data_IF_476991318760
#
_entry.id   IF_476991318760
#
_cell.length_a   1.000
_cell.length_b   1.000
_cell.length_c   1.000
_cell.angle_alpha   90.00
_cell.angle_beta   90.00
_cell.angle_gamma   90.00
#
_symmetry.space_group_name_H-M   'P 1'
#
loop_
_entity.id
_entity.type
_entity.pdbx_description
1 polymer ?
#
# COMPACT_ATOMS: atom_id res chain seq x y z
N UNK A 1 -2.78 -18.38 63.52
CA UNK A 1 -1.64 -18.54 62.74
C UNK A 1 -2.15 -19.05 61.29
N UNK A 2 -2.78 -17.90 60.28
CA UNK A 2 -3.25 -18.07 59.23
C UNK A 2 -2.05 -17.27 58.37
N UNK A 3 -1.64 -18.43 57.46
CA UNK A 3 -1.00 -17.96 56.55
C UNK A 3 -1.58 -17.31 55.08
N UNK A 4 -0.46 -16.24 55.16
CA UNK A 4 -1.25 -15.21 53.63
C UNK A 4 -0.49 -16.10 52.41
N UNK A 5 -1.01 -16.76 51.76
CA UNK A 5 -0.98 -16.63 50.19
C UNK A 5 -0.69 -15.66 49.40
N UNK A 6 1.12 -15.36 49.28
CA UNK A 6 1.40 -14.14 48.39
C UNK A 6 1.24 -14.90 47.00
N UNK A 7 -0.25 -14.50 46.06
CA UNK A 7 -0.05 -15.21 44.90
C UNK A 7 0.74 -13.96 43.93
N UNK A 8 1.63 -14.39 43.79
CA UNK A 8 2.70 -13.56 42.74
C UNK A 8 2.10 -13.13 41.08
N UNK A 9 1.95 -11.99 40.96
CA UNK A 9 1.26 -11.63 39.70
C UNK A 9 2.26 -11.96 38.73
N UNK A 10 2.19 -13.49 38.14
CA UNK A 10 3.24 -13.75 36.76
C UNK A 10 3.11 -12.25 35.80
N UNK A 11 3.81 -11.61 35.72
CA UNK A 11 3.85 -10.78 34.91
C UNK A 11 4.02 -11.29 33.32
N UNK A 12 2.79 -11.46 32.85
CA UNK A 12 2.62 -11.76 31.17
C UNK A 12 3.87 -11.18 30.33
N UNK A 13 4.30 -12.33 29.89
CA UNK A 13 5.33 -12.12 28.97
C UNK A 13 4.34 -11.15 27.71
N UNK A 14 5.21 -9.76 27.51
CA UNK A 14 4.65 -8.61 26.79
C UNK A 14 4.75 -9.29 25.28
N UNK A 15 3.50 -9.60 24.19
CA UNK A 15 3.60 -10.17 23.58
C UNK A 15 3.81 -9.31 22.05
N UNK A 16 4.53 -9.54 21.18
CA UNK A 16 5.26 -8.96 19.65
C UNK A 16 4.36 -7.40 19.67
N UNK A 17 3.44 -8.24 19.60
CA UNK A 17 1.87 -6.89 19.89
C UNK A 17 2.25 -6.41 20.84
N UNK A 18 2.15 -6.55 22.22
CA UNK A 18 1.97 -5.61 22.86
C UNK A 18 3.46 -4.58 23.15
N UNK A 19 4.29 -5.40 22.92
CA UNK A 19 5.51 -4.54 22.57
C UNK A 19 5.51 -3.59 21.40
N UNK A 20 4.85 -3.71 20.18
CA UNK A 20 4.78 -2.67 19.40
C UNK A 20 4.11 -1.58 19.92
N UNK A 21 2.92 -1.93 20.01
CA UNK A 21 1.92 -0.94 21.26
C UNK A 21 2.47 -0.34 22.90
N UNK A 22 3.26 -0.40 23.30
CA UNK A 22 3.78 -0.24 24.11
C UNK A 22 4.95 0.91 23.19
N UNK A 23 5.77 0.53 22.36
CA UNK A 23 6.69 1.49 21.86
C UNK A 23 5.95 2.47 21.10
N UNK A 24 4.74 2.21 20.62
CA UNK A 24 4.12 3.41 20.29
C UNK A 24 3.45 4.39 21.01
N UNK A 25 3.76 4.35 22.21
CA UNK A 25 2.86 4.96 23.44
C UNK A 25 3.43 6.58 23.57
N UNK A 26 2.67 7.42 23.59
CA UNK A 26 2.91 8.51 24.07
C UNK A 26 3.54 8.81 25.55
N UNK A 27 3.67 8.03 26.50
CA UNK A 27 4.89 8.23 27.63
C UNK A 27 6.19 7.66 27.23
N UNK A 28 6.15 5.87 26.55
CA UNK A 28 7.69 5.70 25.73
C UNK A 28 7.94 6.58 24.79
N UNK A 29 7.22 6.95 24.15
CA UNK A 29 8.06 7.99 22.78
C UNK A 29 8.88 9.46 23.65
N UNK A 30 8.12 9.98 24.69
CA UNK A 30 8.89 11.15 25.85
C UNK A 30 10.01 10.37 26.24
N UNK A 31 9.87 9.23 26.93
CA UNK A 31 10.81 8.80 27.74
C UNK A 31 11.92 8.18 26.84
N UNK A 32 12.25 7.30 25.76
CA UNK A 32 12.86 6.84 25.02
C UNK A 32 13.25 7.62 23.69
N UNK A 33 12.30 8.61 23.08
CA UNK A 33 12.37 9.13 21.95
C UNK A 33 12.23 8.55 20.82
N UNK A 34 11.58 9.42 20.21
CA UNK A 34 11.24 7.83 19.15
C UNK A 34 12.07 7.26 17.99
N UNK A 35 13.39 8.17 17.54
CA UNK A 35 13.99 6.96 16.91
C UNK A 35 14.26 5.44 17.70
N UNK A 36 14.95 5.82 19.09
CA UNK A 36 14.68 4.48 19.52
C UNK A 36 13.88 3.45 19.77
N UNK A 37 12.60 4.23 19.74
CA UNK A 37 11.15 3.36 19.84
C UNK A 37 10.61 2.68 18.32
N UNK A 38 11.50 3.67 17.59
CA UNK A 38 11.31 3.14 16.01
C UNK A 38 12.08 1.84 15.61
N UNK A 39 13.29 2.28 16.11
CA UNK A 39 14.34 1.25 16.52
C UNK A 39 13.96 -0.74 16.67
N UNK A 40 13.34 -0.48 18.17
CA UNK A 40 12.91 -1.51 18.77
C UNK A 40 11.40 -1.75 17.85
N UNK A 41 10.43 -1.07 17.31
CA UNK A 41 9.63 -1.71 17.04
C UNK A 41 9.81 -2.03 15.53
N UNK A 42 11.30 -1.75 14.84
CA UNK A 42 11.57 -2.33 13.69
C UNK A 42 12.14 -3.94 13.66
N UNK A 43 12.64 -3.97 15.35
CA UNK A 43 13.33 -4.74 15.44
C UNK A 43 12.20 -6.09 15.53
N UNK A 44 11.54 -5.79 16.40
CA UNK A 44 10.04 -6.83 16.91
C UNK A 44 9.30 -6.82 15.01
N UNK A 45 9.76 -6.14 14.66
CA UNK A 45 8.59 -6.17 13.42
C UNK A 45 9.41 -7.44 12.37
N UNK A 46 10.44 -6.97 11.97
CA UNK A 46 11.52 -7.84 11.51
C UNK A 46 11.46 -9.58 11.65
N UNK A 47 11.95 -9.65 13.39
CA UNK A 47 12.02 -10.62 13.68
C UNK A 47 10.61 -11.41 14.35
N UNK A 48 9.73 -11.05 14.60
CA UNK A 48 8.53 -11.47 15.28
C UNK A 48 7.45 -12.22 14.59
N UNK A 49 6.88 -10.19 14.14
CA UNK A 49 4.97 -9.94 13.83
C UNK A 49 5.93 -10.58 11.99
N UNK A 50 6.68 -10.14 11.48
CA UNK A 50 6.90 -10.74 9.81
C UNK A 50 7.02 -11.78 9.92
N UNK A 51 7.42 -13.06 11.12
CA UNK A 51 7.37 -14.34 11.07
C UNK A 51 6.11 -15.33 10.86
N UNK A 52 5.22 -14.18 12.01
CA UNK A 52 3.82 -14.48 12.42
C UNK A 52 2.71 -13.88 11.15
N UNK A 53 3.34 -13.43 10.42
CA UNK A 53 2.32 -12.99 8.85
C UNK A 53 3.32 -13.79 8.02
N UNK A 54 4.05 -14.20 7.38
CA UNK A 54 4.62 -15.26 6.64
C UNK A 54 4.09 -16.75 7.16
N UNK A 55 3.66 -17.31 8.20
CA UNK A 55 2.87 -18.39 8.79
C UNK A 55 1.51 -18.66 8.23
N UNK A 56 0.93 -16.91 8.66
CA UNK A 56 -0.64 -16.69 7.91
C UNK A 56 -0.30 -16.83 6.61
N UNK A 57 0.06 -15.99 5.69
CA UNK A 57 0.26 -16.35 4.66
C UNK A 57 0.03 -17.27 4.04
N UNK A 58 1.05 -18.28 4.25
CA UNK A 58 1.24 -19.80 3.89
C UNK A 58 0.22 -20.64 4.25
N UNK A 59 -0.57 -20.66 5.16
CA UNK A 59 -1.85 -21.26 5.63
C UNK A 59 -2.66 -21.15 4.81
N UNK A 60 -2.86 -19.79 4.64
CA UNK A 60 -4.48 -19.18 3.46
C UNK A 60 -3.26 -19.58 2.05
N UNK A 61 -2.72 -19.63 2.11
CA UNK A 61 -2.16 -20.53 0.36
C UNK A 61 -2.47 -21.64 0.69
N UNK A 62 -2.42 -22.79 1.82
CA UNK A 62 -2.71 -23.92 1.37
C UNK A 62 -3.98 -24.31 2.14
N UNK A 63 -5.14 -23.09 2.70
CA UNK A 63 -6.36 -23.34 2.97
C UNK A 63 -7.42 -22.69 1.65
N UNK A 64 -7.05 -23.11 0.44
CA UNK A 64 -8.00 -22.53 -0.81
C UNK A 64 -8.99 -23.69 -1.14
N UNK A 65 -10.11 -23.44 -1.38
CA UNK A 65 -10.67 -23.84 -2.78
C UNK A 65 -10.29 -24.64 -3.84
N UNK A 66 -10.67 -25.37 -4.51
CA UNK A 66 -10.44 -25.94 -5.93
C UNK A 66 -10.16 -25.42 -6.86
N UNK A 67 -11.14 -24.21 -6.99
CA UNK A 67 -11.55 -23.11 -7.93
C UNK A 67 -10.13 -21.96 -8.35
N UNK A 68 -9.65 -21.63 -6.54
CA UNK A 68 -8.89 -20.94 -6.55
C UNK A 68 -7.09 -21.32 -7.10
N UNK A 69 -7.34 -22.89 -7.09
CA UNK A 69 -5.93 -23.34 -7.42
C UNK A 69 -6.17 -23.78 -9.10
N UNK A 70 -7.14 -23.85 -9.30
CA UNK A 70 -7.23 -23.89 -10.71
C UNK A 70 -7.41 -22.56 -11.32
N UNK A 71 -7.64 -21.62 -10.95
CA UNK A 71 -7.29 -20.15 -11.34
C UNK A 71 -6.01 -20.13 -11.87
N UNK A 72 -5.45 -20.07 -10.24
CA UNK A 72 -4.12 -19.62 -10.14
C UNK A 72 -2.68 -20.27 -11.12
N UNK A 73 -3.35 -21.93 -11.47
CA UNK A 73 -2.75 -22.69 -12.51
C UNK A 73 -2.57 -22.10 -13.82
N UNK A 74 -3.39 -20.74 -14.48
CA UNK A 74 -3.67 -20.57 -15.62
C UNK A 74 -3.66 -19.22 -16.10
N UNK A 75 -3.28 -18.44 -14.52
CA UNK A 75 -3.21 -16.95 -14.65
C UNK A 75 -1.75 -16.57 -14.24
N UNK A 76 -1.06 -15.85 -14.38
CA UNK A 76 0.14 -15.67 -14.07
C UNK A 76 -0.22 -13.67 -13.33
N UNK A 77 0.91 -12.87 -12.10
CA UNK A 77 1.30 -12.13 -12.12
C UNK A 77 2.42 -11.45 -12.09
N UNK A 78 2.50 -10.46 -12.92
CA UNK A 78 4.08 -10.04 -13.25
C UNK A 78 4.42 -8.94 -12.20
N UNK A 79 4.04 -8.85 -10.87
CA UNK A 79 4.55 -7.70 -9.56
C UNK A 79 5.84 -8.71 -9.55
N UNK A 80 6.12 -9.58 -9.14
CA UNK A 80 7.04 -10.12 -8.60
C UNK A 80 8.54 -10.50 -9.39
N UNK A 81 8.28 -9.80 -10.95
CA UNK A 81 9.01 -9.75 -11.86
C UNK A 81 9.05 -8.36 -12.63
N UNK A 82 8.55 -7.25 -11.85
CA UNK A 82 8.78 -6.44 -12.76
C UNK A 82 8.94 -5.10 -10.77
N UNK A 83 8.26 -5.45 -9.64
CA UNK A 83 7.99 -4.58 -8.78
C UNK A 83 9.56 -5.13 -7.45
N UNK A 84 9.81 -3.58 -6.75
CA UNK A 84 10.93 -3.67 -5.77
C UNK A 84 10.31 -2.88 -4.76
N UNK A 85 9.45 -3.47 -3.63
CA UNK A 85 9.07 -2.50 -2.84
C UNK A 85 10.19 -2.50 -1.71
N UNK A 86 10.45 -0.77 -0.80
CA UNK A 86 11.30 -0.45 -0.06
C UNK A 86 10.36 -0.29 1.23
N UNK A 87 10.82 -0.70 2.69
CA UNK A 87 9.93 -0.77 3.60
C UNK A 87 10.76 0.21 4.79
N UNK A 88 10.06 0.91 5.76
CA UNK A 88 10.30 1.49 6.52
C UNK A 88 11.74 0.86 7.27
N UNK A 89 11.43 -0.59 7.53
CA UNK A 89 12.39 -1.06 8.28
C UNK A 89 13.59 -1.42 7.54
N UNK A 90 13.75 -0.97 6.68
CA UNK A 90 15.19 -1.18 6.05
C UNK A 90 15.03 -2.43 4.84
N UNK A 91 13.84 -3.10 4.57
CA UNK A 91 13.95 -4.70 3.60
C UNK A 91 13.32 -3.85 2.80
N UNK A 92 13.34 -4.65 1.66
CA UNK A 92 13.01 -5.01 0.18
C UNK A 92 12.04 -5.74 0.53
N UNK A 93 11.05 -5.69 -0.70
CA UNK A 93 10.12 -6.98 -1.09
C UNK A 93 9.77 -6.98 -2.73
N UNK A 94 9.52 -8.26 -3.41
CA UNK A 94 9.00 -8.14 -4.63
C UNK A 94 7.77 -8.08 -5.10
N UNK A 95 7.11 -7.79 -3.87
CA UNK A 95 5.10 -7.13 -4.13
C UNK A 95 5.45 -6.35 -2.51
N UNK A 96 3.82 -6.34 -2.73
CA UNK A 96 3.21 -5.61 -1.33
C UNK A 96 3.90 -6.67 -0.36
N UNK A 97 4.50 -5.55 0.80
CA UNK A 97 5.10 -6.35 1.86
C UNK A 97 3.32 -7.17 2.90
N UNK A 98 2.21 -6.67 2.68
CA UNK A 98 0.97 -7.08 3.30
C UNK A 98 0.62 -8.66 2.82
N UNK A 99 0.97 -8.69 1.36
CA UNK A 99 0.59 -9.87 0.80
C UNK A 99 1.80 -10.45 0.22
N UNK A 100 2.57 -10.19 -0.05
CA UNK A 100 3.52 -11.24 -0.12
C UNK A 100 4.60 -10.91 1.18
N UNK A 101 4.52 -11.01 1.89
CA UNK A 101 5.63 -10.77 3.87
C UNK A 101 6.93 -11.35 3.71
N UNK A 102 7.29 -11.70 2.80
CA UNK A 102 8.78 -12.41 2.17
C UNK A 102 9.74 -11.31 1.84
N UNK A 103 10.72 -11.01 2.68
CA UNK A 103 11.84 -9.76 1.84
C UNK A 103 13.02 -10.83 1.41
N UNK A 104 12.88 -9.93 0.26
CA UNK A 104 14.16 -10.63 -1.20
C UNK A 104 15.54 -9.82 -0.57
N UNK A 105 16.21 -8.94 0.26
CA UNK A 105 16.73 -8.45 0.78
C UNK A 105 16.67 -7.41 2.05
N UNK A 106 17.96 -6.30 1.73
CA UNK A 106 18.16 -5.27 2.71
C UNK A 106 18.18 -4.03 1.49
N UNK A 107 17.37 -2.99 2.01
CA UNK A 107 17.90 -1.44 1.14
C UNK A 107 19.96 -0.81 1.04
N UNK A 108 19.94 -1.17 2.10
CA UNK A 108 21.49 -0.99 2.45
C UNK A 108 22.24 -1.94 1.62
N UNK A 109 21.88 -3.02 0.63
CA UNK A 109 22.50 -3.77 -0.10
C UNK A 109 22.30 -3.47 -1.20
N UNK A 110 23.03 -4.10 -2.43
CA UNK A 110 23.54 -3.74 -3.83
C UNK A 110 21.89 -4.38 -4.37
N UNK A 111 21.19 -3.58 -5.23
CA UNK A 111 19.83 -3.50 -5.47
C UNK A 111 19.42 -4.32 -6.58
N UNK A 112 20.99 -4.97 -7.94
CA UNK A 112 20.78 -5.90 -8.28
C UNK A 112 20.78 -7.20 -7.52
N UNK A 113 21.90 -7.42 -6.69
CA UNK A 113 22.14 -8.56 -5.92
C UNK A 113 20.89 -8.79 -5.10
N UNK A 114 19.70 -8.00 -4.28
CA UNK A 114 18.77 -7.83 -3.74
C UNK A 114 17.35 -8.54 -5.11
N UNK A 115 17.50 -8.09 -6.43
CA UNK A 115 16.68 -8.62 -7.20
C UNK A 115 16.83 -9.69 -7.64
N UNK A 116 18.43 -10.37 -7.56
CA UNK A 116 18.62 -11.74 -8.00
C UNK A 116 18.88 -12.62 -6.62
N UNK A 117 18.51 -12.51 -5.43
CA UNK A 117 18.30 -12.80 -4.69
C UNK A 117 17.68 -14.41 -4.17
N UNK A 118 18.03 -15.53 -3.85
CA UNK A 118 17.70 -16.83 -3.89
C UNK A 118 16.08 -16.77 -4.01
N UNK A 119 16.07 -16.10 -2.74
CA UNK A 119 14.27 -15.81 -2.38
C UNK A 119 13.76 -15.23 -3.11
N UNK A 120 14.04 -14.00 -4.01
CA UNK A 120 13.28 -13.19 -4.94
C UNK A 120 12.99 -14.52 -6.26
N UNK A 121 13.85 -15.56 -6.19
CA UNK A 121 13.85 -16.25 -7.39
C UNK A 121 12.85 -17.45 -6.69
N UNK A 122 12.88 -18.16 -5.95
CA UNK A 122 12.05 -18.91 -5.18
C UNK A 122 10.42 -18.00 -5.36
N UNK A 123 10.86 -16.83 -4.95
CA UNK A 123 9.00 -16.08 -5.00
C UNK A 123 8.45 -16.65 -6.66
N UNK A 124 9.30 -16.12 -7.59
CA UNK A 124 8.90 -15.82 -8.97
C UNK A 124 8.70 -17.24 -9.97
N UNK A 125 9.38 -18.22 -9.08
CA UNK A 125 9.46 -19.25 -9.46
C UNK A 125 7.90 -20.50 -9.06
N UNK A 126 7.85 -19.69 -7.53
CA UNK A 126 5.87 -20.17 -7.27
C UNK A 126 5.07 -19.52 -7.83
N UNK A 127 5.47 -18.30 -8.73
CA UNK A 127 4.07 -18.19 -9.60
C UNK A 127 4.40 -19.07 -10.51
N UNK A 128 5.48 -19.12 -11.65
CA UNK A 128 5.60 -19.78 -12.62
C UNK A 128 5.07 -21.31 -11.99
N UNK A 129 4.86 -22.01 -11.46
CA UNK A 129 4.58 -23.16 -11.30
C UNK A 129 3.12 -23.14 -10.61
N UNK A 130 2.58 -22.07 -10.30
CA UNK A 130 1.35 -21.95 -10.11
C UNK A 130 0.77 -22.28 -8.93
N UNK A 131 1.84 -22.23 -7.62
CA UNK A 131 1.48 -22.32 -6.53
C UNK A 131 0.72 -20.90 -5.57
N UNK A 132 1.36 -19.86 -6.11
CA UNK A 132 1.81 -18.76 -5.25
C UNK A 132 2.29 -18.84 -3.73
N UNK A 133 2.87 -20.12 -3.73
CA UNK A 133 3.40 -20.38 -2.55
C UNK A 133 3.78 -19.36 -1.19
N UNK A 134 3.95 -18.33 -1.57
CA UNK A 134 5.02 -16.75 -0.94
C UNK A 134 3.43 -15.72 -0.84
N UNK A 135 2.43 -16.16 -1.67
CA UNK A 135 1.08 -14.73 -1.76
C UNK A 135 0.37 -15.18 -0.71
N UNK A 136 -0.68 -13.82 0.17
CA UNK A 136 -1.47 -14.34 0.97
C UNK A 136 -2.77 -14.60 -0.37
N UNK A 137 -3.03 -15.83 -0.52
CA UNK A 137 -4.19 -15.89 -1.34
C UNK A 137 -5.78 -15.17 -1.08
N UNK A 138 -6.15 -14.81 0.13
CA UNK A 138 -7.22 -14.30 0.61
C UNK A 138 -7.36 -12.74 0.32
N UNK A 139 -6.25 -12.42 0.83
CA UNK A 139 -5.95 -10.87 1.50
C UNK A 139 -5.68 -10.07 0.14
N UNK A 140 -4.85 -10.93 -0.53
CA UNK A 140 -3.77 -10.12 -2.07
C UNK A 140 -5.25 -9.92 -3.20
N UNK A 141 -5.71 -8.00 -3.49
CA UNK A 141 -7.04 -7.81 -4.04
C UNK A 141 -7.01 -8.32 -5.54
N UNK A 142 -5.43 -8.82 -6.21
CA UNK A 142 -5.76 -9.61 -7.64
C UNK A 142 -5.96 -10.84 -7.16
N UNK A 143 -5.62 -11.60 -6.47
CA UNK A 143 -5.95 -12.90 -6.18
C UNK A 143 -7.51 -13.26 -5.89
N UNK A 144 -7.92 -12.50 -4.91
CA UNK A 144 -9.24 -12.49 -4.64
C UNK A 144 -9.98 -12.12 -5.41
N UNK A 145 -9.62 -10.82 -6.19
CA UNK A 145 -10.36 -10.40 -7.18
C UNK A 145 -10.58 -10.91 -8.27
N UNK A 146 -10.37 -12.00 -8.54
CA UNK A 146 -9.79 -12.67 -10.06
C UNK A 146 -8.86 -11.55 -10.81
N UNK A 147 -8.14 -10.80 -10.82
CA UNK A 147 -8.23 -9.84 -11.86
C UNK A 147 -5.91 -9.90 -11.90
N UNK A 148 -5.97 -11.50 -12.05
CA UNK A 148 -4.48 -11.99 -12.82
C UNK A 148 -4.50 -12.02 -14.38
N UNK A 149 -3.60 -11.56 -14.70
CA UNK A 149 -4.04 -11.64 -16.31
C UNK A 149 -3.65 -13.32 -16.71
N UNK A 150 -4.27 -13.51 -17.82
CA UNK A 150 -3.83 -14.82 -18.62
C UNK A 150 -2.49 -15.28 -18.19
N UNK A 151 -2.21 -16.77 -18.35
CA UNK A 151 -0.46 -16.68 -18.42
C UNK A 151 -0.08 -16.76 -19.77
N UNK A 152 -0.87 -17.17 -20.80
CA UNK A 152 -0.73 -17.51 -22.35
C UNK A 152 -0.30 -16.70 -23.22
N UNK A 153 -0.46 -14.85 -22.33
CA UNK A 153 -0.49 -13.71 -23.43
C UNK A 153 1.27 -13.84 -23.66
N UNK A 154 1.60 -12.92 -24.70
CA UNK A 154 2.96 -12.62 -25.12
C UNK A 154 4.32 -11.67 -23.76
N UNK A 155 3.49 -10.87 -23.11
CA UNK A 155 4.02 -10.34 -21.68
C UNK A 155 4.18 -11.55 -20.69
N UNK A 156 3.27 -12.52 -20.64
CA UNK A 156 3.63 -13.03 -19.28
C UNK A 156 5.08 -13.98 -19.92
N UNK A 157 5.01 -14.69 -21.03
CA UNK A 157 6.16 -15.42 -21.47
C UNK A 157 7.30 -14.22 -21.55
N UNK A 158 7.22 -13.07 -22.02
CA UNK A 158 7.96 -12.40 -21.88
C UNK A 158 9.09 -12.29 -20.46
N UNK A 159 7.95 -12.21 -19.30
CA UNK A 159 8.93 -12.02 -18.23
C UNK A 159 9.41 -13.20 -17.55
N UNK A 160 8.60 -14.51 -18.07
CA UNK A 160 9.10 -16.04 -17.86
C UNK A 160 10.57 -15.65 -17.99
N UNK A 161 10.39 -15.68 -19.41
CA UNK A 161 11.98 -15.73 -20.18
C UNK A 161 13.11 -15.13 -19.76
N UNK A 162 12.92 -13.84 -19.43
CA UNK A 162 13.73 -13.20 -18.76
C UNK A 162 13.85 -13.78 -17.69
N UNK A 163 12.94 -13.94 -16.77
CA UNK A 163 13.94 -14.25 -14.85
C UNK A 163 14.75 -15.79 -15.82
N UNK A 164 14.50 -16.57 -16.65
CA UNK A 164 15.15 -18.21 -16.61
C UNK A 164 16.97 -17.36 -17.18
N UNK A 165 16.97 -15.97 -17.71
CA UNK A 165 18.10 -15.95 -18.08
C UNK A 165 18.76 -15.29 -17.10
N UNK A 166 18.14 -15.41 -16.16
CA UNK A 166 19.02 -14.68 -14.08
C UNK A 166 19.38 -13.76 -14.38
N UNK A 167 21.16 -13.70 -14.05
CA UNK A 167 22.10 -12.59 -14.04
C UNK A 167 22.63 -12.36 -15.20
N UNK A 168 22.69 -13.11 -15.90
CA UNK A 168 22.85 -12.71 -17.30
C UNK A 168 22.67 -11.47 -17.99
N UNK A 169 21.32 -10.93 -17.52
CA UNK A 169 21.07 -9.46 -17.91
C UNK A 169 20.47 -8.58 -17.11
N UNK A 170 20.54 -7.33 -16.77
CA UNK A 170 19.92 -7.04 -16.33
C UNK A 170 18.44 -6.73 -15.81
N UNK A 171 18.08 -6.44 -14.69
CA UNK A 171 16.09 -6.40 -14.23
C UNK A 171 15.79 -6.06 -15.39
N UNK A 172 14.67 -6.23 -15.71
CA UNK A 172 13.65 -5.58 -16.92
C UNK A 172 12.93 -3.83 -16.23
N UNK A 173 12.80 -2.94 -17.11
CA UNK A 173 12.69 -1.82 -16.29
C UNK A 173 11.66 -2.13 -14.87
N UNK A 174 12.14 -1.59 -13.98
CA UNK A 174 11.29 -1.58 -12.72
C UNK A 174 10.36 -0.93 -11.98
N UNK A 175 9.29 -1.24 -11.61
CA UNK A 175 8.41 -0.27 -11.06
C UNK A 175 8.86 -0.07 -9.48
N UNK A 176 9.70 0.56 -8.80
CA UNK A 176 10.10 0.93 -7.98
C UNK A 176 9.13 1.91 -6.68
N UNK A 177 8.82 1.23 -5.60
CA UNK A 177 7.92 1.70 -4.09
C UNK A 177 8.45 1.88 -3.08
N UNK A 178 8.81 3.50 -2.86
CA UNK A 178 9.35 3.91 -2.00
C UNK A 178 8.29 3.81 -0.33
N UNK A 179 8.64 3.12 0.08
CA UNK A 179 7.91 3.10 1.46
C UNK A 179 8.44 2.97 2.93
N UNK A 180 9.74 3.45 2.65
CA UNK A 180 10.97 3.66 3.73
C UNK A 180 10.67 5.06 4.41
N UNK A 181 10.09 5.66 3.88
CA UNK A 181 10.24 7.08 4.79
C UNK A 181 8.14 7.12 5.34
N UNK A 182 7.77 6.97 6.86
CA UNK A 182 6.56 7.29 7.17
C UNK A 182 5.71 8.71 7.34
N UNK A 183 6.44 9.73 6.84
CA UNK A 183 6.23 10.79 7.48
C UNK A 183 4.91 11.37 6.27
N UNK A 184 4.42 12.11 7.58
CA UNK A 184 2.66 12.25 6.90
C UNK A 184 2.15 13.77 7.72
N UNK A 185 1.09 14.57 6.87
CA UNK A 185 0.83 16.08 7.29
C UNK A 185 -0.38 15.34 8.22
N UNK A 186 -1.01 14.19 7.96
CA UNK A 186 -2.17 13.70 8.82
C UNK A 186 -1.66 12.28 10.16
N UNK A 187 -3.24 12.49 10.58
CA UNK A 187 -3.29 11.34 11.74
C UNK A 187 -4.03 10.30 11.66
N UNK A 188 -4.67 9.77 10.62
CA UNK A 188 -6.02 9.05 10.02
C UNK A 188 -5.74 7.90 11.05
N UNK A 189 -7.13 7.48 11.65
CA UNK A 189 -7.35 6.28 12.48
C UNK A 189 -6.85 5.37 12.03
N UNK A 190 -6.69 5.07 10.96
CA UNK A 190 -7.37 3.61 9.83
C UNK A 190 -5.56 3.44 9.66
N UNK A 191 -4.63 4.51 9.87
CA UNK A 191 -3.14 4.32 9.24
C UNK A 191 -2.70 4.39 10.30
N UNK A 192 -2.54 5.77 11.09
CA UNK A 192 -1.44 5.71 12.73
C UNK A 192 -2.12 6.53 13.58
N UNK A 193 -1.10 6.51 15.16
CA UNK A 193 -1.99 7.00 16.24
C UNK A 193 -1.88 8.37 15.97
N UNK A 194 -0.72 9.07 15.32
CA UNK A 194 -0.31 10.44 15.31
C UNK A 194 -0.11 10.99 13.95
N UNK A 195 0.28 12.20 14.11
CA UNK A 195 1.27 12.93 13.00
C UNK A 195 2.87 12.58 12.90
N UNK A 196 3.47 12.32 11.97
CA UNK A 196 4.53 11.58 11.15
C UNK A 196 5.63 12.76 11.04
N UNK A 197 6.47 12.97 11.65
CA UNK A 197 7.83 13.60 10.69
C UNK A 197 8.97 13.32 11.11
N UNK A 198 10.05 13.29 10.24
CA UNK A 198 11.13 12.95 10.04
C UNK A 198 12.20 14.24 11.03
N UNK A 199 12.88 14.00 11.90
CA UNK A 199 13.46 14.50 12.58
C UNK A 199 14.90 15.05 11.80
N UNK A 200 15.44 16.03 12.46
CA UNK A 200 17.13 16.09 11.96
C UNK A 200 17.83 14.94 11.22
N UNK A 201 18.39 14.28 12.74
CA UNK A 201 18.73 12.99 12.63
C UNK A 201 17.97 12.13 11.94
N UNK A 202 16.94 11.83 11.12
CA UNK A 202 16.12 10.58 10.93
C UNK A 202 16.35 11.60 9.34
N UNK A 203 16.11 12.48 8.94
CA UNK A 203 16.29 13.17 7.73
C UNK A 203 17.63 12.97 7.17
N UNK A 204 18.77 13.22 7.82
CA UNK A 204 20.06 12.70 7.96
C UNK A 204 20.17 11.09 7.38
N UNK A 205 19.70 10.50 7.87
CA UNK A 205 19.57 8.74 7.35
C UNK A 205 19.15 8.96 6.32
N UNK A 206 17.68 9.54 6.05
CA UNK A 206 16.87 9.37 4.86
C UNK A 206 17.84 10.04 3.36
N UNK A 207 18.62 11.21 3.63
CA UNK A 207 19.25 11.94 2.78
C UNK A 207 20.72 10.94 2.45
N UNK A 208 21.56 10.35 3.04
CA UNK A 208 22.36 9.02 2.92
C UNK A 208 21.71 8.24 2.35
N UNK A 209 20.77 7.27 2.48
CA UNK A 209 19.91 6.57 1.90
C UNK A 209 19.63 6.84 0.40
N UNK A 210 19.26 7.99 0.34
CA UNK A 210 19.12 8.43 -0.66
C UNK A 210 20.05 8.15 -2.22
N UNK A 211 21.35 8.69 -1.46
CA UNK A 211 22.52 8.93 -2.17
C UNK A 211 23.05 7.43 -2.50
N UNK A 212 22.84 6.48 -1.72
CA UNK A 212 23.59 5.40 -1.78
C UNK A 212 22.83 4.53 -2.13
N UNK A 213 21.68 4.18 -2.18
CA UNK A 213 20.45 3.20 -2.40
C UNK A 213 19.72 3.90 -3.64
N UNK A 214 18.76 4.59 -3.05
CA UNK A 214 17.78 5.07 -4.17
C UNK A 214 18.26 5.43 -5.21
N UNK A 215 18.46 6.50 -5.13
CA UNK A 215 19.19 7.06 -6.59
C UNK A 215 19.90 5.95 -7.60
N UNK A 216 20.65 5.37 -6.91
CA UNK A 216 21.21 3.92 -8.15
C UNK A 216 20.24 2.80 -8.68
N UNK A 217 19.52 3.14 -7.44
CA UNK A 217 17.82 1.75 -8.01
C UNK A 217 16.60 2.24 -8.96
N UNK A 218 17.13 3.84 -8.98
CA UNK A 218 16.26 4.46 -9.75
C UNK A 218 16.03 4.63 -10.94
N UNK A 219 17.76 4.34 -11.28
CA UNK A 219 18.51 3.97 -12.36
C UNK A 219 18.16 3.26 -13.64
N UNK A 220 17.29 1.98 -12.99
CA UNK A 220 17.46 0.42 -13.34
C UNK A 220 15.51 0.66 -13.40
N UNK A 221 14.92 1.90 -13.08
CA UNK A 221 13.80 1.84 -13.09
C UNK A 221 12.94 2.43 -14.11
N UNK A 222 11.64 1.78 -14.66
CA UNK A 222 10.85 2.74 -15.37
C UNK A 222 9.63 3.40 -14.65
N UNK A 223 9.78 3.03 -13.57
CA UNK A 223 8.51 4.10 -13.03
C UNK A 223 8.79 4.26 -11.08
N UNK A 224 8.48 5.04 -10.70
CA UNK A 224 8.78 5.36 -9.13
C UNK A 224 7.24 5.71 -8.73
N UNK A 225 7.24 4.77 -7.52
CA UNK A 225 5.79 5.07 -6.52
C UNK A 225 6.12 5.76 -5.53
N UNK A 226 5.56 7.19 -5.60
CA UNK A 226 6.13 7.96 -4.27
C UNK A 226 4.98 8.33 -3.70
N UNK A 227 4.15 7.97 -2.70
CA UNK A 227 4.98 6.26 -2.01
C UNK A 227 3.93 5.53 -1.16
N UNK A 228 4.34 4.12 -0.98
CA UNK A 228 4.01 3.17 -0.49
C UNK A 228 3.60 3.66 1.41
N UNK A 229 4.03 4.20 1.65
CA UNK A 229 4.04 4.85 3.56
C UNK A 229 4.42 6.44 3.56
N UNK A 230 3.40 6.74 4.50
CA UNK A 230 3.48 8.20 4.56
C UNK A 230 2.47 8.58 3.41
N UNK A 231 3.36 9.91 3.18
CA UNK A 231 2.50 10.93 2.09
C UNK A 231 3.73 11.92 0.96
N UNK A 232 3.53 11.53 -0.43
CA UNK A 232 4.38 12.40 -1.09
C UNK A 232 5.03 13.69 -0.38
N UNK A 233 3.95 14.57 -0.40
CA UNK A 233 3.88 16.25 -0.17
C UNK A 233 3.81 16.32 1.49
N UNK A 234 3.65 15.61 2.10
CA UNK A 234 3.50 15.67 3.93
C UNK A 234 4.95 14.74 4.35
N UNK A 235 5.99 14.48 3.62
CA UNK A 235 7.52 14.04 3.52
C UNK A 235 8.15 14.92 3.27
N UNK A 236 8.86 15.44 3.67
CA UNK A 236 10.35 16.41 3.40
C UNK A 236 11.43 15.54 2.26
N UNK A 237 11.51 14.81 3.00
CA UNK A 237 12.29 13.73 2.39
C UNK A 237 11.58 13.40 0.93
N UNK A 238 10.80 12.72 0.40
CA UNK A 238 10.00 12.33 -0.57
C UNK A 238 10.03 14.02 -1.54
N UNK A 239 9.58 15.42 -0.99
CA UNK A 239 9.67 16.03 -1.48
C UNK A 239 10.86 16.39 -2.19
N UNK A 240 12.03 16.22 -1.14
CA UNK A 240 13.58 16.30 -1.71
C UNK A 240 13.53 15.57 -2.96
N UNK A 241 13.63 14.32 -2.86
CA UNK A 241 13.73 13.27 -3.78
C UNK A 241 13.02 13.60 -5.09
N UNK A 242 11.68 13.58 -4.78
CA UNK A 242 11.06 14.62 -6.72
C UNK A 242 12.15 15.41 -7.05
N UNK A 243 12.09 16.36 -6.76
CA UNK A 243 12.86 17.35 -7.25
C UNK A 243 14.57 17.08 -7.78
N UNK A 244 15.03 16.38 -6.75
CA UNK A 244 16.24 15.48 -7.73
C UNK A 244 16.13 14.76 -9.14
N UNK A 245 14.89 14.01 -9.03
CA UNK A 245 14.20 13.31 -10.04
C UNK A 245 14.03 14.32 -11.22
N UNK A 246 13.16 14.95 -11.18
CA UNK A 246 12.72 15.89 -11.83
C UNK A 246 13.79 17.34 -12.66
N UNK A 247 14.68 17.22 -11.88
CA UNK A 247 15.81 18.28 -12.47
C UNK A 247 17.14 17.40 -12.77
N UNK A 248 17.01 16.13 -13.17
CA UNK A 248 18.20 15.38 -13.78
C UNK A 248 17.82 14.99 -14.55
N UNK A 249 18.70 15.13 -15.90
CA UNK A 249 18.63 14.14 -17.43
C UNK A 249 18.60 12.84 -17.17
N UNK A 250 19.34 12.08 -16.31
CA UNK A 250 19.46 10.99 -15.66
C UNK A 250 17.96 10.45 -15.62
N UNK A 251 17.59 11.30 -15.19
CA UNK A 251 15.69 10.35 -14.68
C UNK A 251 14.59 11.05 -15.81
N UNK A 252 15.25 11.27 -16.67
CA UNK A 252 14.01 12.09 -17.63
C UNK A 252 12.63 11.27 -17.83
N UNK A 253 13.15 9.85 -18.25
CA UNK A 253 12.00 8.70 -18.89
C UNK A 253 11.92 8.27 -17.84
N UNK A 254 12.05 8.19 -16.38
CA UNK A 254 11.21 7.35 -15.47
C UNK A 254 10.16 8.14 -15.26
N UNK A 255 9.44 7.42 -15.03
CA UNK A 255 7.68 8.12 -14.62
C UNK A 255 7.28 8.14 -13.16
N UNK A 256 7.12 8.96 -12.71
CA UNK A 256 6.58 9.68 -11.37
C UNK A 256 5.26 9.23 -10.67
N UNK A 257 4.73 7.98 -9.80
CA UNK A 257 3.33 7.92 -9.65
C UNK A 257 3.30 8.35 -7.97
N UNK A 258 2.17 9.34 -7.73
CA UNK A 258 2.36 10.01 -6.96
C UNK A 258 0.80 9.17 -5.77
N UNK A 259 1.35 8.97 -4.89
CA UNK A 259 0.65 8.41 -3.62
C UNK A 259 0.43 9.85 -2.70
N UNK A 260 -1.02 10.47 -2.39
CA UNK A 260 -1.27 11.45 -1.54
C UNK A 260 -2.44 11.71 -0.63
N UNK A 261 -2.59 12.26 0.33
CA UNK A 261 -3.73 12.33 0.74
C UNK A 261 -4.43 13.74 0.21
N UNK A 262 -3.64 14.39 -0.59
CA UNK A 262 -4.61 15.47 -1.48
C UNK A 262 -4.06 16.80 -0.64
N UNK A 263 -3.84 16.82 0.65
CA UNK A 263 -4.27 17.85 1.20
C UNK A 263 -2.75 19.36 0.99
N UNK A 264 -1.96 18.58 0.55
CA UNK A 264 -0.56 19.47 0.19
C UNK A 264 -0.37 19.25 -1.50
N UNK A 265 -1.17 19.10 -2.25
CA UNK A 265 -0.75 18.58 -3.53
C UNK A 265 -1.80 19.77 -4.63
N UNK A 266 -1.35 21.30 -4.56
CA UNK A 266 -1.84 22.41 -4.98
C UNK A 266 -0.91 22.39 -5.91
N UNK A 267 -1.08 24.07 -6.54
CA UNK A 267 -0.04 24.20 -7.92
C UNK A 267 1.14 24.56 -7.33
N UNK A 268 0.98 25.42 -6.11
CA UNK A 268 2.79 26.16 -6.02
C UNK A 268 3.53 24.62 -5.61
N UNK A 269 3.07 23.32 -4.91
CA UNK A 269 3.71 21.83 -4.80
C UNK A 269 3.42 21.64 -6.58
N UNK A 270 3.11 21.63 -7.36
CA UNK A 270 3.34 21.31 -8.58
C UNK A 270 4.35 22.04 -9.42
N UNK A 271 4.48 23.14 -9.08
CA UNK A 271 5.93 23.82 -9.83
C UNK A 271 6.61 23.51 -9.26
N UNK A 272 6.58 24.15 -7.66
CA UNK A 272 8.01 23.84 -7.05
C UNK A 272 8.97 22.46 -6.63
N UNK A 273 7.95 20.99 -7.11
CA UNK A 273 8.78 20.01 -7.54
C UNK A 273 8.39 19.76 -8.55
N UNK A 274 8.96 20.91 -10.03
CA UNK A 274 8.94 20.24 -11.41
C UNK A 274 8.12 19.31 -11.66
N UNK A 275 6.64 19.17 -11.49
CA UNK A 275 6.31 17.99 -12.00
C UNK A 275 6.05 18.20 -13.49
N UNK A 276 5.52 19.10 -14.24
CA UNK A 276 5.22 18.89 -15.76
C UNK A 276 5.72 17.91 -16.65
N UNK A 277 5.82 17.16 -17.34
CA UNK A 277 6.09 15.92 -18.00
C UNK A 277 6.21 14.65 -17.56
N UNK A 278 6.84 14.70 -16.20
CA UNK A 278 7.18 13.40 -15.01
C UNK A 278 5.87 12.89 -14.57
N UNK A 279 4.86 13.12 -14.85
CA UNK A 279 3.77 12.58 -13.64
C UNK A 279 2.95 11.47 -14.71
N UNK A 280 3.47 10.20 -14.28
CA UNK A 280 2.34 9.03 -14.89
C UNK A 280 1.23 8.79 -14.38
N UNK A 281 0.82 8.42 -12.82
CA UNK A 281 0.00 8.30 -11.77
C UNK A 281 -0.34 9.09 -11.12
N UNK A 282 -1.39 9.36 -10.41
CA UNK A 282 -2.08 10.30 -8.88
C UNK A 282 -2.51 9.47 -8.40
N UNK A 283 -2.62 8.75 -7.18
CA UNK A 283 -3.72 8.15 -6.37
C UNK A 283 -3.68 8.77 -4.96
N UNK A 284 -4.81 9.65 -5.01
CA UNK A 284 -5.29 10.24 -3.74
C UNK A 284 -6.04 9.31 -3.21
N UNK A 285 -5.82 9.18 -1.90
CA UNK A 285 -6.06 8.95 -0.30
C UNK A 285 -7.39 9.93 0.13
N UNK A 286 -8.50 9.50 0.13
CA UNK A 286 -9.64 10.39 0.83
C UNK A 286 -10.52 9.81 1.91
N UNK A 287 -11.06 8.37 1.26
CA UNK A 287 -12.06 7.85 2.53
C UNK A 287 -13.08 8.38 2.63
N UNK A 288 -13.26 9.21 2.23
CA UNK A 288 -14.88 10.25 1.94
C UNK A 288 -15.32 10.97 1.10
N UNK A 289 -16.48 11.03 1.16
CA UNK A 289 -17.30 12.08 0.15
C UNK A 289 -17.92 12.85 0.73
N UNK A 290 -17.77 13.20 2.02
CA UNK A 290 -18.37 13.90 2.70
C UNK A 290 -17.49 14.81 4.03
N UNK A 291 -18.04 15.84 4.12
CA UNK A 291 -16.99 16.74 5.24
C UNK A 291 -17.06 16.22 7.06
N UNK A 292 -18.15 15.79 7.66
CA UNK A 292 -18.00 15.42 8.55
C UNK A 292 -17.42 14.05 8.72
N UNK A 293 -18.20 12.97 7.92
CA UNK A 293 -16.85 12.07 7.90
C UNK A 293 -15.37 12.02 7.15
N UNK A 294 -14.94 13.10 6.52
CA UNK A 294 -13.47 13.23 6.36
C UNK A 294 -12.87 14.00 7.47
N UNK A 295 -13.66 14.75 8.61
CA UNK A 295 -13.23 15.08 9.49
C UNK A 295 -12.96 14.25 10.60
N UNK A 296 -13.63 12.77 10.51
CA UNK A 296 -13.26 11.71 11.34
C UNK A 296 -11.98 11.19 10.84
N UNK A 297 -12.20 10.66 9.55
CA UNK A 297 -11.13 9.62 9.15
C UNK A 297 -9.80 10.37 8.19
N UNK A 298 -10.17 11.75 7.85
CA UNK A 298 -8.41 12.22 7.56
C UNK A 298 -8.17 12.93 8.51
N UNK A 299 -8.36 12.87 9.76
CA UNK A 299 -7.78 13.91 11.00
C UNK A 299 -6.31 14.75 10.44
N UNK A 300 -5.86 16.05 11.11
CA UNK A 300 -6.73 16.93 10.61
C UNK A 300 -6.45 17.70 9.31
N UNK A 301 -7.25 16.71 8.58
CA UNK A 301 -7.38 17.19 6.98
C UNK A 301 -8.44 18.26 7.17
N UNK A 302 -8.10 19.25 6.18
CA UNK A 302 -9.23 20.23 5.80
C UNK A 302 -10.10 19.93 4.55
N UNK A 303 -11.33 19.42 4.46
CA UNK A 303 -12.22 19.01 3.35
C UNK A 303 -12.33 20.24 2.35
N UNK A 304 -12.44 21.18 2.73
CA UNK A 304 -12.52 22.91 1.59
C UNK A 304 -11.44 22.72 0.54
N UNK A 305 -10.40 22.63 1.74
CA UNK A 305 -8.76 22.33 1.01
C UNK A 305 -8.77 21.07 0.20
N UNK A 306 -8.85 19.70 0.46
CA UNK A 306 -8.97 18.89 -0.21
C UNK A 306 -9.62 19.14 -2.00
N UNK A 307 -10.73 19.64 -1.85
CA UNK A 307 -11.63 19.67 -3.22
C UNK A 307 -11.04 21.39 -4.07
N UNK A 308 -10.54 21.86 -3.23
CA UNK A 308 -9.90 22.63 -4.28
C UNK A 308 -8.74 22.60 -4.86
N UNK A 309 -7.80 21.35 -4.08
CA UNK A 309 -6.78 20.93 -4.59
C UNK A 309 -7.34 19.78 -6.03
N UNK A 310 -8.27 19.26 -5.11
CA UNK A 310 -8.83 18.42 -6.27
C UNK A 310 -9.29 18.77 -7.79
N UNK A 311 -9.58 20.36 -7.61
CA UNK A 311 -10.20 21.33 -8.84
C UNK A 311 -8.90 21.06 -9.93
N UNK A 312 -7.58 21.43 -9.11
CA UNK A 312 -6.15 21.66 -9.52
C UNK A 312 -5.74 20.21 -10.49
N UNK A 313 -5.64 19.27 -9.61
CA UNK A 313 -5.63 17.89 -9.98
C UNK A 313 -6.30 17.60 -11.48
N UNK A 314 -8.03 17.86 -11.03
CA UNK A 314 -8.55 17.67 -12.36
C UNK A 314 -7.93 17.68 -13.76
N UNK A 315 -8.07 19.71 -13.73
CA UNK A 315 -7.16 20.44 -14.76
C UNK A 315 -5.83 19.71 -15.67
N UNK A 316 -5.07 19.72 -14.18
CA UNK A 316 -3.96 19.05 -14.81
C UNK A 316 -4.07 17.34 -15.55
N UNK A 317 -5.30 16.37 -15.37
CA UNK A 317 -5.37 15.51 -15.70
C UNK A 317 -6.11 15.40 -17.12
N UNK A 318 -6.93 16.56 -17.17
CA UNK A 318 -7.62 17.00 -18.47
C UNK A 318 -6.39 17.91 -19.17
N UNK A 319 -5.75 18.14 -19.31
CA UNK A 319 -4.88 18.82 -20.35
C UNK A 319 -3.82 17.57 -20.64
N UNK A 320 -3.77 16.63 -19.88
CA UNK A 320 -2.65 15.27 -20.08
C UNK A 320 -1.32 15.47 -19.34
N UNK A 321 -1.06 16.57 -18.38
CA UNK A 321 -0.06 16.26 -17.85
C UNK A 321 -0.14 15.11 -16.59
N UNK A 322 -1.32 14.69 -16.23
CA UNK A 322 -1.32 13.38 -15.05
C UNK A 322 -1.89 12.54 -16.16
N UNK A 323 -1.40 11.40 -16.61
CA UNK A 323 -1.88 10.50 -17.38
C UNK A 323 -3.37 9.46 -16.85
N UNK A 324 -2.75 9.36 -15.06
CA UNK A 324 -3.72 8.58 -14.69
C UNK A 324 -4.14 9.15 -13.40
N UNK A 325 -5.46 9.48 -13.42
CA UNK A 325 -5.89 9.80 -12.11
C UNK A 325 -6.58 8.56 -10.86
N UNK A 326 -6.01 8.38 -10.08
CA UNK A 326 -7.06 7.31 -8.98
C UNK A 326 -7.48 7.52 -7.86
N UNK A 327 -8.89 7.86 -7.35
CA UNK A 327 -9.19 7.88 -5.97
C UNK A 327 -9.68 6.65 -5.23
N UNK A 328 -8.89 6.85 -3.81
CA UNK A 328 -8.87 5.76 -3.06
C UNK A 328 -9.40 5.47 -1.41
N UNK A 329 -10.53 4.94 -1.10
CA UNK A 329 -11.09 4.86 0.14
C UNK A 329 -11.27 3.88 0.57
N UNK A 330 -10.34 3.58 2.19
CA UNK A 330 -10.65 2.62 2.85
C UNK A 330 -11.85 2.28 3.43
N UNK A 331 -12.41 1.15 3.19
CA UNK A 331 -14.03 1.31 3.71
C UNK A 331 -13.97 0.54 5.06
N UNK A 332 -14.49 1.43 5.64
CA UNK A 332 -14.90 1.10 6.97
C UNK A 332 -16.29 1.05 7.93
N UNK A 333 -16.56 0.87 9.14
CA UNK A 333 -18.14 1.52 9.65
C UNK A 333 -18.31 2.66 9.42
N UNK A 334 -17.50 3.44 9.99
CA UNK A 334 -17.66 5.63 9.67
C UNK A 334 -17.82 5.61 8.46
N UNK A 335 -17.88 4.89 7.62
CA UNK A 335 -17.88 5.41 5.57
C UNK A 335 -18.37 5.15 4.61
N UNK A 336 -18.86 3.56 5.14
CA UNK A 336 -18.92 2.64 3.84
C UNK A 336 -20.32 2.99 3.13
N UNK A 337 -21.22 3.55 4.09
CA UNK A 337 -22.44 4.53 3.35
C UNK A 337 -22.27 5.56 2.01
N UNK A 338 -20.93 5.92 1.95
CA UNK A 338 -20.68 7.26 1.53
C UNK A 338 -20.03 6.34 0.44
N UNK A 339 -19.34 4.99 0.24
CA UNK A 339 -18.94 4.15 -1.20
C UNK A 339 -20.17 5.04 -2.71
N UNK A 340 -21.03 5.18 -2.63
CA UNK A 340 -21.61 5.59 -3.85
C UNK A 340 -21.53 7.31 -4.52
N UNK A 341 -21.45 8.01 -3.31
CA UNK A 341 -21.18 9.36 -3.34
C UNK A 341 -19.98 9.42 -3.55
N UNK A 342 -18.91 8.62 -3.53
CA UNK A 342 -17.63 8.60 -2.98
C UNK A 342 -16.62 8.33 -5.04
N UNK A 343 -17.86 6.98 -5.30
CA UNK A 343 -17.86 6.87 -7.03
C UNK A 343 -18.00 7.90 -7.93
N UNK A 344 -19.25 8.77 -7.48
CA UNK A 344 -19.86 10.29 -8.31
C UNK A 344 -19.06 11.12 -7.90
N UNK A 345 -18.08 11.32 -6.91
CA UNK A 345 -17.05 12.48 -6.36
C UNK A 345 -15.79 11.95 -7.60
N UNK A 346 -15.33 11.10 -7.40
CA UNK A 346 -14.82 10.56 -8.80
C UNK A 346 -14.86 10.67 -10.02
N UNK A 347 -16.03 10.74 -10.29
CA UNK A 347 -16.62 11.25 -11.93
C UNK A 347 -16.25 12.94 -11.80
N UNK A 348 -16.87 12.92 -11.32
CA UNK A 348 -16.81 14.88 -10.72
C UNK A 348 -15.54 15.47 -10.90
N UNK A 349 -14.17 14.74 -10.38
CA UNK A 349 -12.98 15.25 -10.90
C UNK A 349 -12.40 14.63 -11.55
N UNK A 350 -12.59 14.13 -12.22
CA UNK A 350 -12.21 12.93 -13.77
C UNK A 350 -11.30 12.32 -13.22
N UNK A 351 -11.59 11.37 -12.05
CA UNK A 351 -10.81 10.14 -11.78
C UNK A 351 -11.33 9.10 -13.13
N UNK A 352 -9.93 8.51 -13.61
CA UNK A 352 -10.18 7.45 -13.95
C UNK A 352 -10.27 5.90 -13.49
N UNK A 353 -10.50 5.88 -12.16
CA UNK A 353 -10.58 4.95 -11.19
C UNK A 353 -11.15 5.47 -9.83
N UNK A 354 -11.96 4.53 -9.26
CA UNK A 354 -12.42 4.73 -8.04
C UNK A 354 -11.78 3.50 -6.73
N UNK A 355 -10.64 3.41 -6.61
CA UNK A 355 -10.39 1.97 -5.65
C UNK A 355 -10.99 1.88 -3.90
N UNK A 356 -11.64 0.42 -3.61
CA UNK A 356 -12.17 0.53 -2.30
C UNK A 356 -11.25 -0.31 -2.03
N UNK A 357 -10.73 -0.50 -0.48
CA UNK A 357 -10.21 -1.59 0.48
C UNK A 357 -10.54 -1.74 1.55
N UNK A 358 -10.49 -2.45 1.93
CA UNK A 358 -11.56 -2.87 3.20
C UNK A 358 -10.49 -2.51 4.60
N UNK A 359 -11.19 -2.39 5.65
CA UNK A 359 -10.28 -2.08 6.50
C UNK A 359 -9.24 -2.93 7.29
N UNK A 360 -8.18 -2.74 7.89
CA UNK A 360 -7.15 -4.05 8.01
C UNK A 360 -6.70 -3.42 9.34
N UNK A 361 -6.64 -4.94 10.31
CA UNK A 361 -5.82 -4.78 11.52
C UNK A 361 -4.53 -4.49 11.05
N UNK A 362 -3.80 -3.05 11.92
CA UNK A 362 -2.74 -2.56 11.70
C UNK A 362 -1.81 -2.91 13.63
N UNK A 363 -1.18 -3.09 13.59
CA UNK A 363 -0.28 -3.44 14.77
C UNK A 363 -0.29 -2.39 15.90
N UNK A 364 -0.62 -1.01 15.24
CA UNK A 364 -0.56 0.10 15.56
C UNK A 364 -2.52 0.45 16.27
N UNK A 365 -3.10 -0.43 16.40
CA UNK A 365 -4.65 -0.52 16.80
C UNK A 365 -4.89 -1.69 17.87
N UNK A 366 -5.95 -1.61 18.42
CA UNK A 366 -6.30 -2.63 19.79
C UNK A 366 -7.10 -3.42 18.98
N UNK A 367 -7.48 -4.78 19.48
CA UNK A 367 -8.49 -5.51 18.44
C UNK A 367 -9.95 -5.11 18.69
N UNK A 368 -10.71 -4.32 19.90
CA UNK A 368 -11.55 -3.59 19.97
C UNK A 368 -12.38 -2.84 19.02
N UNK A 369 -10.50 -1.80 18.70
CA UNK A 369 -11.06 -0.53 17.53
C UNK A 369 -11.41 -1.13 16.42
N UNK A 370 -10.02 -2.28 16.16
CA UNK A 370 -10.59 -3.14 14.59
C UNK A 370 -12.39 -3.89 14.67
N UNK A 371 -12.35 -4.73 15.71
CA UNK A 371 -13.44 -5.04 15.62
C UNK A 371 -14.81 -3.61 15.24
N UNK A 372 -14.81 -3.03 16.47
CA UNK A 372 -15.91 -1.48 15.86
C UNK A 372 -15.55 -1.26 14.47
N UNK A 373 -14.22 -1.34 14.02
CA UNK A 373 -14.00 -0.02 12.60
C UNK A 373 -14.72 -1.68 11.55
N UNK A 374 -14.38 -2.70 11.40
CA UNK A 374 -14.32 -4.05 10.71
C UNK A 374 -15.78 -3.99 9.56
N UNK A 375 -16.03 -3.57 9.09
CA UNK A 375 -17.78 -3.83 8.39
C UNK A 375 -17.47 -5.15 8.16
N UNK A 376 -16.82 -5.72 7.97
CA UNK A 376 -16.70 -7.45 6.61
C UNK A 376 -17.37 -8.40 7.87
N UNK A 377 -16.74 -8.56 9.33
CA UNK A 377 -16.86 -9.15 10.14
C UNK A 377 -19.15 -9.33 10.50
N UNK A 378 -19.50 -10.68 9.79
CA UNK A 378 -21.02 -10.98 9.66
C UNK A 378 -21.32 -10.64 10.93
N UNK A 379 -20.78 -10.47 12.19
CA UNK A 379 -21.63 -10.16 13.41
C UNK A 379 -21.75 -8.89 13.66
N UNK A 380 -21.22 -7.88 12.48
CA UNK A 380 -20.77 -6.28 12.78
C UNK A 380 -22.29 -6.20 12.95
N UNK A 381 -22.94 -5.13 13.88
CA UNK A 381 -24.18 -4.68 13.40
C UNK A 381 -24.61 -3.95 11.63
N UNK A 382 -23.88 -3.23 11.50
CA UNK A 382 -24.09 -2.76 10.17
C UNK A 382 -23.56 -3.89 9.09
N UNK A 383 -23.14 -4.95 9.40
CA UNK A 383 -22.94 -5.71 8.34
C UNK A 383 -23.62 -5.90 6.69
N UNK A 384 -25.06 -6.22 7.72
CA UNK A 384 -26.25 -6.38 6.51
C UNK A 384 -26.47 -5.20 5.59
N UNK A 385 -26.42 -3.97 5.82
CA UNK A 385 -26.88 -2.73 5.77
C UNK A 385 -25.60 -2.29 5.04
N UNK A 386 -24.26 -2.60 5.06
CA UNK A 386 -23.43 -3.05 4.07
C UNK A 386 -23.36 -3.44 2.83
N UNK A 387 -23.82 -4.98 2.93
CA UNK A 387 -23.83 -5.91 1.63
C UNK A 387 -25.07 -5.05 1.11
N UNK A 388 -26.31 -4.48 1.20
CA UNK A 388 -27.39 -3.78 0.63
C UNK A 388 -26.58 -2.05 -0.29
N UNK A 389 -25.66 -1.55 0.42
CA UNK A 389 -24.73 -0.99 -0.35
C UNK A 389 -24.19 -1.22 -1.47
N UNK A 390 -23.44 -2.60 -1.28
CA UNK A 390 -22.76 -3.41 -2.43
C UNK A 390 -23.27 -3.21 -3.79
N UNK A 391 -25.17 -3.27 -3.15
CA UNK A 391 -25.83 -3.15 -4.30
C UNK A 391 -26.02 -1.75 -5.28
N UNK A 392 -25.59 -0.63 -5.24
CA UNK A 392 -25.49 0.32 -5.06
C UNK A 392 -25.59 0.68 -6.89
N UNK A 393 -26.26 1.20 -7.82
CA UNK A 393 -25.47 1.12 -9.40
C UNK A 393 -24.39 1.55 -9.15
N UNK A 394 -23.89 2.31 -8.89
CA UNK A 394 -22.48 3.83 -8.48
C UNK A 394 -21.52 2.42 -8.69
N UNK A 395 -21.59 1.83 -8.11
CA UNK A 395 -20.47 0.37 -7.90
C UNK A 395 -20.34 -0.37 -8.69
N UNK A 396 -21.51 -0.35 -9.84
CA UNK A 396 -21.35 -0.91 -11.05
C UNK A 396 -20.49 -0.31 -12.53
N UNK A 397 -20.55 1.16 -12.20
CA UNK A 397 -19.84 1.96 -13.13
C UNK A 397 -18.29 1.52 -13.52
N UNK A 398 -17.90 1.65 -14.52
CA UNK A 398 -16.68 0.95 -15.08
C UNK A 398 -15.37 1.68 -14.03
N UNK A 399 -15.73 2.86 -13.90
CA UNK A 399 -14.34 3.33 -12.75
C UNK A 399 -14.49 2.91 -11.44
N UNK A 400 -15.47 2.06 -10.50
CA UNK A 400 -15.54 1.76 -9.52
C UNK A 400 -14.79 0.34 -9.97
N UNK A 401 -13.55 0.10 -8.31
CA UNK A 401 -12.69 -1.31 -8.16
C UNK A 401 -13.30 -1.45 -7.17
N UNK A 402 -13.83 -2.29 -6.60
CA UNK A 402 -13.86 -3.02 -5.08
C UNK A 402 -13.05 -3.38 -4.33
N UNK A 403 -11.61 -4.00 -5.49
CA UNK A 403 -10.21 -4.71 -4.92
C UNK A 403 -10.66 -5.43 -4.09
N UNK A 404 -10.36 -5.63 -2.78
CA UNK A 404 -10.20 -6.74 -2.08
C UNK A 404 -12.36 -7.23 -1.44
N UNK A 405 -12.85 -6.02 -1.57
CA UNK A 405 -13.91 -6.01 -1.00
C UNK A 405 -14.88 -6.88 -2.07
N UNK A 406 -14.74 -7.40 -3.07
CA UNK A 406 -15.19 -8.22 -4.06
C UNK A 406 -15.41 -9.75 -3.54
N UNK A 407 -14.70 -10.09 -2.68
CA UNK A 407 -15.43 -11.36 -1.63
C UNK A 407 -16.71 -11.24 -1.08
N UNK A 408 -17.02 -9.38 -1.23
CA UNK A 408 -18.27 -9.36 0.04
C UNK A 408 -19.52 -9.18 -1.28
N UNK A 409 -19.04 -9.00 -2.77
CA UNK A 409 -20.14 -8.39 -3.72
C UNK A 409 -21.10 -9.21 -4.14
N UNK A 410 -21.90 -9.02 -4.40
CA UNK A 410 -23.44 -9.94 -4.83
C UNK A 410 -22.63 -10.56 -6.15
N UNK A 411 -23.38 -11.75 -6.67
CA UNK A 411 -23.12 -12.85 -6.62
C UNK A 411 -23.20 -11.62 -8.67
N UNK A 412 -22.39 -12.45 -9.83
CA UNK A 412 -22.20 -11.94 -10.85
C UNK A 412 -21.50 -10.81 -11.09
N UNK A 413 -20.77 -9.86 -9.97
CA UNK A 413 -20.27 -8.76 -9.84
C UNK A 413 -18.55 -9.08 -10.75
N UNK A 414 -18.55 -9.99 -10.52
CA UNK A 414 -16.85 -10.36 -10.79
C UNK A 414 -17.10 -10.95 -12.26
N UNK A 415 -18.33 -10.84 -13.18
CA UNK A 415 -17.95 -10.99 -15.06
C UNK A 415 -17.67 -9.92 -15.27
N UNK A 416 -16.51 -10.35 -15.97
CA UNK A 416 -15.28 -9.87 -16.12
C UNK A 416 -15.63 -9.04 -17.75
N UNK A 417 -16.68 -9.35 -18.29
CA UNK A 417 -17.32 -8.61 -19.69
C UNK A 417 -18.06 -6.89 -19.37
N UNK A 418 -18.03 -7.26 -18.07
CA UNK A 418 -18.48 -5.59 -17.41
C UNK A 418 -17.96 -4.56 -16.94
N UNK A 419 -16.87 -5.04 -16.34
CA UNK A 419 -15.63 -4.16 -15.60
C UNK A 419 -14.45 -4.99 -15.90
N UNK A 420 -14.30 -4.03 -17.58
CA UNK A 420 -12.64 -4.16 -17.72
C UNK A 420 -11.63 -3.67 -16.63
N UNK A 421 -10.72 -4.63 -16.24
CA UNK A 421 -10.17 -4.39 -15.71
C UNK A 421 -9.23 -3.13 -15.67
N UNK A 422 -9.29 -1.68 -14.92
CA UNK A 422 -8.51 -0.53 -14.93
C UNK A 422 -7.13 -1.25 -14.47
N UNK A 423 -6.48 -1.29 -15.57
CA UNK A 423 -5.33 -1.58 -15.35
C UNK A 423 -4.77 0.26 -14.91
N UNK A 424 -5.15 0.36 -13.86
CA UNK A 424 -4.95 1.19 -12.29
C UNK A 424 -3.08 1.27 -12.46
N UNK A 425 -3.08 2.18 -12.81
CA UNK A 425 -1.19 2.43 -12.54
C UNK A 425 -1.10 1.83 -11.99
N UNK A 426 -0.61 0.74 -11.31
CA UNK A 426 -0.22 0.22 -10.19
C UNK A 426 1.25 -0.61 -9.91
#
# INVERSE_FOLDING_TARGET
MATSKDTGKQASALSPRRLLQWAASPAVLDFIGRDRADAVASFVNNNLILKLRQRRAYAQSQAQDEAAQAYLKTHFCRRPFNTMETTHTGLVFACCPVYLPTPIGRLDENHRDVWHSDIANKIRDSIIDGSYSYCDHVNCPFIAGRQLEPRDTDEAREFIEHHRKGRAVAPPALQVVLSHDKSCNLACPSCRSGIYVANKARQAKLDDLTEKSLLPMLKDAGEVIITGSGDAFGSNHFRNLIKRLTASDDYRDLKIHLHTNGQLFDERAWRDLNLAGHVGAVQISIDAAEADTYANVRRPGNFARLLKNLAFIKEMREIGEIQHLMFSMVVQDANYREMPAFVRMGQQFSADSVMFNMYRQRDVFSKGEYEEAFIGDPHHPDHADFLEILHAPELYLPISNLGNLAAYAPAGWLDADKHPIGQAAE
#
